data_IF_859405612164
#
_entry.id   IF_859405612164
#
_cell.length_a   1.000
_cell.length_b   1.000
_cell.length_c   1.000
_cell.angle_alpha   90.00
_cell.angle_beta   90.00
_cell.angle_gamma   90.00
#
_symmetry.space_group_name_H-M   'P 1'
#
loop_
_entity.id
_entity.type
_entity.pdbx_description
1 polymer ?
#
# COMPACT_ATOMS: atom_id res chain seq x y z
N UNK A 1 22.44 9.31 -0.16
CA UNK A 1 22.38 7.66 0.31
C UNK A 1 22.58 6.90 -0.71
N UNK A 2 23.49 6.00 -1.11
CA UNK A 2 23.73 4.54 -1.79
C UNK A 2 22.15 4.16 -1.40
N UNK A 3 22.27 3.30 -2.23
CA UNK A 3 20.90 2.50 -2.42
C UNK A 3 21.66 1.15 -1.61
N UNK A 4 22.15 0.46 -1.15
CA UNK A 4 22.41 -0.17 0.21
C UNK A 4 22.54 0.24 1.15
N UNK A 5 22.65 1.22 1.65
CA UNK A 5 22.29 2.16 2.99
C UNK A 5 20.90 2.59 2.98
N UNK A 6 20.22 2.59 1.98
CA UNK A 6 19.00 3.18 1.80
C UNK A 6 18.15 1.56 2.41
N UNK A 7 18.62 0.30 1.55
CA UNK A 7 18.00 -0.55 1.71
C UNK A 7 18.06 -1.32 3.65
N UNK A 8 19.16 -0.58 4.02
CA UNK A 8 19.62 -1.09 5.54
C UNK A 8 18.88 -0.51 6.55
N UNK A 9 18.32 0.76 6.07
CA UNK A 9 16.88 1.59 6.77
C UNK A 9 15.88 1.26 7.04
N UNK A 10 15.44 0.75 5.66
CA UNK A 10 14.22 0.15 5.42
C UNK A 10 14.24 -1.54 6.61
N UNK A 11 14.83 -2.72 5.99
CA UNK A 11 15.46 -3.72 7.05
C UNK A 11 15.43 -2.96 8.79
N UNK A 12 15.84 -2.36 8.89
CA UNK A 12 15.89 -1.69 10.31
C UNK A 12 14.49 -1.40 10.60
N UNK A 13 13.68 -0.63 9.53
CA UNK A 13 11.88 -0.19 9.81
C UNK A 13 11.35 -1.90 9.96
N UNK A 14 11.34 -2.88 9.07
CA UNK A 14 10.69 -4.39 9.28
C UNK A 14 11.22 -4.70 10.77
N UNK A 15 12.66 -4.49 11.03
CA UNK A 15 12.71 -5.39 12.49
C UNK A 15 12.07 -4.65 13.43
N UNK A 16 11.78 -3.04 13.46
CA UNK A 16 11.08 -2.35 14.25
C UNK A 16 9.21 -2.30 14.35
N UNK A 17 8.61 -2.86 13.23
CA UNK A 17 7.61 -3.42 12.69
C UNK A 17 7.68 -4.91 13.85
N UNK A 18 8.43 -6.03 13.32
CA UNK A 18 8.35 -7.03 14.03
C UNK A 18 7.81 -7.30 15.37
N UNK A 19 9.27 -6.14 16.29
CA UNK A 19 9.07 -6.00 17.35
C UNK A 19 7.67 -5.63 18.27
N UNK A 20 7.74 -4.64 17.72
CA UNK A 20 6.41 -3.93 18.19
C UNK A 20 4.87 -4.36 17.60
N UNK A 21 5.21 -6.10 16.70
CA UNK A 21 3.78 -6.52 16.48
C UNK A 21 2.71 -6.37 16.69
N UNK A 22 2.51 -6.68 17.99
CA UNK A 22 1.13 -6.69 18.96
C UNK A 22 0.83 -5.65 18.85
N UNK A 23 1.48 -4.55 19.94
CA UNK A 23 1.20 -2.68 19.54
C UNK A 23 0.48 -2.44 18.76
N UNK A 24 1.62 -2.59 17.23
CA UNK A 24 0.29 -2.52 15.93
C UNK A 24 -0.49 -2.54 15.79
N UNK A 25 -0.75 -3.94 16.32
CA UNK A 25 -2.06 -4.81 16.06
C UNK A 25 -3.36 -4.21 16.67
N UNK A 26 -2.62 -3.84 18.04
CA UNK A 26 -3.89 -3.56 19.11
C UNK A 26 -4.13 -1.51 19.01
N UNK A 27 -3.17 -1.25 18.09
CA UNK A 27 -3.80 -0.05 17.54
C UNK A 27 -4.64 0.16 16.39
N UNK A 28 -4.38 -0.62 15.22
CA UNK A 28 -5.64 -1.04 14.28
C UNK A 28 -6.59 -1.56 15.00
N UNK A 29 -6.50 -2.46 16.10
CA UNK A 29 -7.86 -2.71 16.74
C UNK A 29 -8.42 -1.54 17.33
N UNK A 30 -8.30 -0.56 18.05
CA UNK A 30 -8.79 0.22 18.62
C UNK A 30 -9.25 1.25 17.59
N UNK A 31 -8.18 1.98 16.81
CA UNK A 31 -8.46 2.83 15.96
C UNK A 31 -9.12 2.47 14.81
N UNK A 32 -9.32 1.46 14.09
CA UNK A 32 -9.82 1.38 12.74
C UNK A 32 -10.99 0.49 13.23
N UNK A 33 -11.49 0.12 13.92
CA UNK A 33 -12.47 -1.97 14.40
C UNK A 33 -11.78 -2.83 13.55
N UNK A 34 -10.60 -3.07 14.04
CA UNK A 34 -10.15 -4.02 12.08
C UNK A 34 -9.86 -5.41 13.31
N UNK A 35 -10.64 -6.45 13.00
CA UNK A 35 -10.62 -7.53 13.62
C UNK A 35 -9.02 -7.84 13.71
N UNK A 36 -8.78 -8.68 15.26
CA UNK A 36 -7.75 -8.97 15.70
C UNK A 36 -6.85 -9.73 14.76
N UNK A 37 -7.22 -11.07 14.18
CA UNK A 37 -6.51 -11.83 12.93
C UNK A 37 -6.02 -10.95 11.71
N UNK A 38 -7.02 -10.06 11.24
CA UNK A 38 -6.71 -8.82 10.31
C UNK A 38 -5.16 -8.12 10.72
N UNK A 39 -5.65 -7.64 11.92
CA UNK A 39 -4.38 -6.58 12.34
C UNK A 39 -3.17 -7.19 12.50
N UNK A 40 -3.15 -8.30 12.73
CA UNK A 40 -2.04 -9.20 13.26
C UNK A 40 -1.10 -9.41 11.32
N UNK A 41 -2.03 -10.12 10.60
CA UNK A 41 -1.51 -10.52 9.47
C UNK A 41 -1.44 -9.04 8.70
N UNK A 42 -1.87 -7.66 9.01
CA UNK A 42 -1.40 -6.91 8.32
C UNK A 42 -0.16 -6.35 8.45
N UNK A 43 0.39 -6.51 9.97
CA UNK A 43 1.72 -6.33 10.55
C UNK A 43 2.77 -6.81 10.02
N UNK A 44 2.59 -8.17 9.13
CA UNK A 44 3.21 -8.78 8.90
C UNK A 44 3.53 -8.77 7.55
N UNK A 45 2.24 -8.02 6.58
CA UNK A 45 2.69 -7.98 5.06
C UNK A 45 3.40 -6.18 4.99
N UNK A 46 2.89 -5.59 6.06
CA UNK A 46 4.03 -4.20 6.41
C UNK A 46 5.48 -4.52 6.29
N UNK A 47 5.36 -5.95 6.89
CA UNK A 47 7.43 -6.43 7.20
C UNK A 47 7.82 -6.92 5.80
N UNK A 48 6.63 -7.19 5.21
CA UNK A 48 7.09 -8.33 4.11
C UNK A 48 7.11 -7.36 2.69
N UNK A 49 6.47 -5.88 2.82
CA UNK A 49 6.79 -4.68 1.85
C UNK A 49 7.85 -4.46 2.54
N UNK A 50 8.33 -4.26 3.59
CA UNK A 50 9.72 -3.73 3.96
C UNK A 50 11.24 -4.76 3.13
N UNK A 51 11.04 -6.10 3.02
CA UNK A 51 11.72 -7.04 2.85
C UNK A 51 11.60 -7.06 1.19
N UNK A 52 10.34 -7.04 0.72
CA UNK A 52 10.60 -7.42 -0.77
C UNK A 52 11.81 -6.17 -1.58
N UNK A 53 11.03 -4.87 -0.93
CA UNK A 53 11.31 -3.57 -1.74
C UNK A 53 12.80 -3.32 -1.43
N UNK A 54 13.66 -3.52 -0.18
CA UNK A 54 15.26 -3.57 0.25
C UNK A 54 15.64 -4.79 -0.82
N UNK A 55 15.12 -5.86 -1.27
CA UNK A 55 15.43 -6.98 -1.85
C UNK A 55 15.59 -6.27 -3.19
N UNK A 56 14.51 -5.79 -4.03
CA UNK A 56 14.02 -5.26 -5.43
C UNK A 56 15.26 -4.01 -5.54
N UNK A 57 15.60 -2.95 -4.61
CA UNK A 57 16.26 -2.38 -4.98
C UNK A 57 17.88 -2.22 -4.80
N UNK A 58 18.30 -3.38 -4.42
CA UNK A 58 19.69 -3.98 -4.17
C UNK A 58 19.87 -4.85 -5.74
N UNK A 59 18.99 -5.07 -6.68
CA UNK A 59 18.92 -5.71 -7.70
C UNK A 59 18.86 -4.95 -9.13
N UNK A 60 17.96 -3.33 -8.51
CA UNK A 60 17.79 -2.13 -9.13
C UNK A 60 19.14 -1.39 -9.15
N UNK A 61 20.08 -1.14 -7.94
CA UNK A 61 21.20 -0.20 -7.91
C UNK A 61 22.23 -1.07 -9.23
N UNK A 62 22.67 -2.10 -9.78
CA UNK A 62 23.06 -2.84 -10.70
C UNK A 62 23.30 -1.67 -12.24
N UNK A 63 24.11 -1.24 -12.55
CA UNK A 63 24.01 -0.28 -13.61
C UNK A 63 23.84 -1.49 -14.88
N UNK A 64 23.69 -1.43 -15.65
CA UNK A 64 23.08 -2.10 -17.08
C UNK A 64 24.09 -1.67 -17.91
N UNK A 65 25.03 -2.14 -18.56
CA UNK A 65 25.95 -2.33 -19.73
C UNK A 65 25.72 -2.37 -21.04
N UNK A 66 25.74 -1.57 -22.29
CA UNK A 66 25.67 -2.10 -23.50
C UNK A 66 26.13 -1.20 -24.14
N UNK A 67 27.98 -2.00 -24.59
CA UNK A 67 28.87 -1.37 -24.81
C UNK A 67 28.55 -1.54 -26.58
N UNK A 68 29.18 -0.73 -27.73
CA UNK A 68 29.52 -0.95 -28.46
C UNK A 68 30.40 -0.44 -29.46
N UNK A 69 31.60 -0.96 -30.35
CA UNK A 69 32.73 0.17 -30.76
C UNK A 69 33.02 1.35 -30.83
N UNK A 70 33.53 1.51 -29.64
CA UNK A 70 33.73 3.42 -29.55
C UNK A 70 32.76 3.97 -29.03
N UNK A 71 31.77 3.47 -28.48
CA UNK A 71 30.55 3.84 -27.14
C UNK A 71 31.01 3.14 -25.80
N UNK A 72 30.83 3.36 -24.84
CA UNK A 72 30.62 3.13 -23.55
C UNK A 72 29.09 3.66 -23.05
N UNK A 73 28.02 2.64 -23.14
CA UNK A 73 26.49 3.19 -22.54
C UNK A 73 25.98 2.33 -21.41
N UNK A 74 25.63 3.44 -20.42
CA UNK A 74 24.95 3.04 -19.12
C UNK A 74 23.64 2.89 -19.04
N UNK A 75 22.60 2.17 -18.22
CA UNK A 75 21.65 2.56 -17.89
C UNK A 75 21.45 2.56 -15.99
N UNK A 76 21.19 3.56 -15.31
CA UNK A 76 20.88 3.43 -14.37
C UNK A 76 19.67 4.17 -13.90
N UNK A 77 19.66 3.86 -12.28
CA UNK A 77 18.09 4.70 -12.00
C UNK A 77 18.49 5.55 -11.20
N UNK A 78 17.73 6.99 -11.21
CA UNK A 78 17.54 7.96 -10.14
C UNK A 78 16.37 8.13 -9.47
N UNK A 79 16.22 8.85 -8.05
CA UNK A 79 14.93 9.43 -8.19
C UNK A 79 14.40 10.61 -8.21
N UNK A 80 13.38 10.25 -8.47
CA UNK A 80 12.81 11.23 -8.67
C UNK A 80 12.56 13.07 -7.90
N UNK A 81 12.55 12.91 -6.92
CA UNK A 81 12.01 13.53 -5.71
C UNK A 81 11.33 13.72 -4.65
N UNK A 82 10.28 14.38 -4.43
CA UNK A 82 9.66 14.34 -3.62
C UNK A 82 8.32 13.42 -4.03
N UNK A 83 8.34 12.29 -3.11
CA UNK A 83 6.65 11.62 -2.89
C UNK A 83 5.91 11.90 -2.29
N UNK A 84 4.49 11.88 -2.02
CA UNK A 84 3.24 12.13 -2.01
C UNK A 84 2.64 11.12 -1.57
N UNK A 85 2.68 10.24 -0.19
CA UNK A 85 1.60 8.90 0.49
C UNK A 85 0.58 9.23 1.01
N UNK A 86 -0.88 8.98 -0.24
CA UNK A 86 -2.01 9.19 0.60
C UNK A 86 -2.71 7.43 0.78
N UNK A 87 -3.21 7.60 2.15
CA UNK A 87 -2.69 5.88 2.40
C UNK A 87 -4.81 5.73 3.01
N UNK A 88 -5.12 4.60 2.23
CA UNK A 88 -6.53 4.53 3.30
C UNK A 88 -6.60 4.15 4.59
N UNK A 89 -7.85 3.88 5.00
CA UNK A 89 -8.04 4.05 6.06
C UNK A 89 -7.96 2.47 6.68
N UNK A 90 -8.96 1.05 5.72
CA UNK A 90 -9.02 -0.09 6.22
C UNK A 90 -7.79 -0.61 6.29
N UNK A 91 -6.84 -0.40 5.32
CA UNK A 91 -5.13 -1.12 5.76
C UNK A 91 -4.23 0.35 5.60
N UNK A 92 -4.35 0.32 6.81
CA UNK A 92 -3.75 1.50 7.51
C UNK A 92 -2.14 1.80 7.80
N UNK A 93 -1.71 0.34 8.22
CA UNK A 93 -0.16 0.17 8.35
C UNK A 93 0.13 -0.25 6.98
N UNK A 94 -0.18 -1.58 6.78
CA UNK A 94 0.70 -1.89 5.33
C UNK A 94 0.64 -1.51 4.10
N UNK A 95 -0.29 -0.82 3.45
CA UNK A 95 -0.57 -0.16 2.38
C UNK A 95 0.18 1.12 2.62
N UNK A 96 0.15 2.33 3.58
CA UNK A 96 0.83 3.01 3.75
C UNK A 96 2.26 2.67 3.89
N UNK A 97 3.00 1.75 4.70
CA UNK A 97 4.26 0.52 4.96
C UNK A 97 4.79 0.72 3.71
N UNK A 98 4.11 -0.01 2.61
CA UNK A 98 4.59 -0.49 1.48
C UNK A 98 4.72 0.85 0.18
N UNK A 99 3.79 1.66 0.08
CA UNK A 99 3.72 2.59 -0.43
C UNK A 99 5.20 3.68 -0.17
N UNK A 100 5.06 3.92 1.37
CA UNK A 100 6.48 4.81 1.71
C UNK A 100 7.72 4.30 1.51
N UNK A 101 7.88 3.19 1.87
CA UNK A 101 9.31 2.32 1.79
C UNK A 101 9.61 1.93 0.55
N UNK A 102 8.84 1.85 -0.40
CA UNK A 102 9.12 2.05 -1.85
C UNK A 102 9.57 2.93 -2.53
N UNK A 103 8.76 4.37 -2.00
CA UNK A 103 9.54 5.39 -2.00
C UNK A 103 10.84 5.71 -1.43
N UNK A 104 11.18 5.70 -0.25
CA UNK A 104 12.31 5.69 0.46
C UNK A 104 13.52 5.01 -0.43
N UNK A 105 13.52 3.66 -0.49
CA UNK A 105 14.53 3.21 -1.11
C UNK A 105 14.99 3.58 -2.05
N UNK A 106 13.95 4.08 -3.48
CA UNK A 106 14.55 4.76 -4.13
C UNK A 106 15.29 5.64 -4.07
N UNK A 107 15.14 6.31 -3.14
CA UNK A 107 15.59 7.75 -2.79
C UNK A 107 15.33 9.10 -3.03
N UNK A 108 13.82 8.64 -2.85
CA UNK A 108 12.91 9.84 -2.80
C UNK A 108 12.76 10.30 -1.51
N UNK A 109 12.51 11.63 -1.26
CA UNK A 109 11.75 11.97 -0.02
C UNK A 109 10.03 11.66 0.12
N UNK A 110 9.83 11.49 1.11
CA UNK A 110 7.96 11.16 1.78
C UNK A 110 7.59 12.03 2.68
N UNK A 111 6.65 12.40 1.78
CA UNK A 111 5.27 13.06 2.87
C UNK A 111 3.97 11.73 3.30
N UNK A 112 3.93 11.76 4.18
CA UNK A 112 3.08 10.58 3.93
C UNK A 112 1.46 10.76 5.16
N UNK A 113 0.55 11.28 4.38
CA UNK A 113 -0.63 11.67 4.67
C UNK A 113 -1.67 10.43 4.72
N UNK A 114 -1.59 9.85 6.04
CA UNK A 114 -2.33 9.06 6.15
C UNK A 114 -4.18 8.97 6.28
N UNK A 115 -4.97 8.46 6.06
CA UNK A 115 -6.32 8.82 6.62
C UNK A 115 -6.96 9.37 7.90
N UNK A 116 -7.86 10.13 7.91
CA UNK A 116 -7.42 11.15 9.13
C UNK A 116 -7.96 9.76 10.31
N UNK A 117 -9.16 9.26 10.37
CA UNK A 117 -9.46 8.00 10.87
C UNK A 117 -8.25 7.09 11.35
N UNK A 118 -6.84 7.29 10.85
CA UNK A 118 -5.90 6.03 11.02
C UNK A 118 -4.52 6.75 11.05
N UNK A 119 -4.53 7.97 11.56
CA UNK A 119 -3.42 8.57 11.56
C UNK A 119 -2.61 8.01 13.19
N UNK A 120 -3.18 7.57 14.32
CA UNK A 120 -2.25 7.27 15.21
C UNK A 120 -1.44 5.89 14.50
N UNK A 121 -1.57 4.77 14.17
CA UNK A 121 -0.77 4.04 13.43
C UNK A 121 0.21 4.12 12.45
N UNK A 122 -0.30 5.21 11.72
CA UNK A 122 0.73 5.84 10.97
C UNK A 122 1.86 6.79 11.55
N UNK A 123 1.30 7.62 12.61
CA UNK A 123 2.36 7.96 13.46
C UNK A 123 3.46 7.04 14.51
N UNK A 124 2.84 5.65 14.65
CA UNK A 124 3.85 4.85 15.00
C UNK A 124 4.83 3.89 14.14
N UNK A 125 4.38 4.21 12.60
CA UNK A 125 5.64 3.70 11.52
C UNK A 125 6.59 5.03 11.77
N UNK A 126 6.25 6.54 11.43
CA UNK A 126 6.83 7.28 12.14
C UNK A 126 7.81 6.80 12.82
N UNK A 127 7.33 6.51 14.21
CA UNK A 127 8.16 6.36 15.50
C UNK A 127 9.11 5.47 14.86
N UNK A 128 9.00 4.29 14.62
CA UNK A 128 9.83 3.04 14.29
C UNK A 128 10.70 3.60 13.16
N UNK A 129 10.38 4.66 11.80
CA UNK A 129 11.08 4.82 11.25
C UNK A 129 12.35 5.63 11.52
N UNK A 130 11.92 6.75 12.64
CA UNK A 130 13.12 7.66 13.33
C UNK A 130 13.90 6.98 13.89
N UNK A 131 13.59 5.44 14.94
CA UNK A 131 14.39 4.57 15.89
C UNK A 131 14.95 3.91 14.37
N UNK A 132 15.12 3.53 13.48
CA UNK A 132 16.00 3.08 12.71
C UNK A 132 16.97 4.03 12.15
N UNK A 133 16.50 5.09 12.97
CA UNK A 133 18.12 6.26 12.72
C UNK A 133 18.13 6.94 10.48
N UNK A 134 16.64 6.98 10.25
CA UNK A 134 15.84 7.36 9.01
C UNK A 134 16.36 9.29 9.17
N UNK A 135 17.13 9.45 8.06
CA UNK A 135 17.83 11.33 8.41
C UNK A 135 16.41 11.87 8.63
N UNK A 136 16.29 12.88 9.13
CA UNK A 136 15.62 14.44 9.47
C UNK A 136 14.92 14.78 8.10
N UNK A 137 13.88 14.86 7.55
CA UNK A 137 13.44 15.26 6.65
C UNK A 137 12.76 14.29 5.64
N UNK A 138 13.72 13.39 5.25
CA UNK A 138 13.43 12.31 4.66
C UNK A 138 12.15 11.31 4.65
N UNK A 139 11.70 11.72 5.78
CA UNK A 139 10.08 11.12 6.01
C UNK A 139 9.53 11.82 6.81
N UNK A 140 8.03 12.74 6.37
CA UNK A 140 7.49 13.69 7.23
C UNK A 140 5.66 13.11 7.45
N UNK A 141 5.45 13.34 8.01
CA UNK A 141 4.35 12.61 9.04
C UNK A 141 3.02 14.31 8.84
N UNK A 142 1.96 13.84 7.97
CA UNK A 142 1.22 15.25 7.88
C UNK A 142 -0.04 14.61 7.96
N UNK A 143 -0.69 14.89 9.04
CA UNK A 143 -1.70 14.47 9.30
C UNK A 143 -3.01 15.68 9.28
N UNK A 144 -4.39 15.34 8.61
CA UNK A 144 -5.11 16.25 8.33
C UNK A 144 -6.49 15.61 7.71
N UNK A 145 -7.11 16.27 7.57
CA UNK A 145 -8.76 16.08 6.97
C UNK A 145 -8.06 15.99 5.10
N UNK A 146 -8.60 14.65 4.46
CA UNK A 146 -8.34 14.68 3.19
C UNK A 146 -8.35 16.17 2.43
N UNK A 147 -9.95 16.24 1.97
CA UNK A 147 -10.11 17.49 1.95
C UNK A 147 -9.50 18.67 1.71
N UNK A 148 -9.22 19.01 2.43
CA UNK A 148 -8.03 20.53 3.32
C UNK A 148 -6.50 20.11 2.88
N UNK A 149 -6.07 18.66 3.16
CA UNK A 149 -4.83 18.73 2.75
C UNK A 149 -3.98 18.11 1.56
N UNK A 150 -5.06 17.39 0.97
CA UNK A 150 -4.60 16.51 -0.33
C UNK A 150 -4.38 17.58 -1.67
N UNK A 151 -5.46 18.58 -1.83
CA UNK A 151 -5.33 19.41 -2.94
C UNK A 151 -3.98 19.91 -2.85
N UNK A 152 -3.56 20.43 -1.89
CA UNK A 152 -2.59 21.54 -1.39
C UNK A 152 -0.86 19.93 -1.55
N UNK A 153 -1.29 18.98 -1.19
CA UNK A 153 -0.03 18.36 -1.37
C UNK A 153 -0.06 17.72 -3.34
N UNK A 154 -1.08 17.48 -3.47
CA UNK A 154 -1.04 17.66 -4.80
C UNK A 154 -0.85 17.78 -5.88
N UNK A 155 -1.18 19.44 -5.79
CA UNK A 155 -1.47 20.22 -6.62
C UNK A 155 0.28 21.32 -6.11
N UNK A 156 1.08 20.92 -5.43
CA UNK A 156 2.45 21.70 -5.29
C UNK A 156 3.32 21.00 -6.81
N UNK A 157 3.86 22.41 -7.42
CA UNK A 157 5.01 21.93 -8.31
C UNK A 157 6.32 21.08 -7.44
N UNK A 158 6.67 21.06 -6.35
CA UNK A 158 7.49 20.45 -5.60
C UNK A 158 7.68 19.02 -5.79
N UNK A 159 6.19 18.33 -5.88
CA UNK A 159 6.00 17.03 -5.60
C UNK A 159 6.38 16.51 -7.19
N UNK A 160 6.44 15.25 -7.05
CA UNK A 160 7.08 14.76 -8.31
C UNK A 160 6.47 13.30 -8.43
N UNK A 161 5.96 12.93 -7.50
CA UNK A 161 5.10 11.46 -6.96
C UNK A 161 3.90 11.38 -6.20
N UNK A 162 2.96 10.95 -6.91
CA UNK A 162 1.93 10.88 -5.99
C UNK A 162 1.03 9.16 -6.06
N UNK A 163 1.23 8.63 -4.80
CA UNK A 163 1.18 7.48 -4.45
C UNK A 163 -0.39 6.81 -3.79
N UNK A 164 -1.33 6.92 -4.09
CA UNK A 164 -2.56 6.65 -3.65
C UNK A 164 -3.31 5.42 -3.86
N UNK A 165 -3.66 5.40 -2.22
CA UNK A 165 -4.68 4.43 -2.47
C UNK A 165 -6.42 4.57 -1.41
N UNK A 166 -7.62 4.57 -2.13
CA UNK A 166 -8.28 4.47 -1.59
C UNK A 166 -9.45 4.97 -2.49
N UNK A 167 -10.24 5.75 -2.33
CA UNK A 167 -11.80 5.31 -3.41
C UNK A 167 -11.44 5.90 -4.53
N UNK A 168 -12.26 5.26 -6.16
CA UNK A 168 -12.43 6.16 -6.98
C UNK A 168 -12.29 7.80 -7.42
N UNK A 169 -13.06 7.96 -6.75
CA UNK A 169 -14.13 9.73 -6.72
C UNK A 169 -11.89 10.25 -6.44
N UNK A 170 -11.66 10.47 -5.38
CA UNK A 170 -10.48 10.52 -4.69
C UNK A 170 -9.25 10.32 -5.70
N UNK A 171 -9.31 9.07 -5.98
CA UNK A 171 -8.36 8.86 -7.23
C UNK A 171 -8.04 9.43 -8.62
N UNK A 172 -9.52 9.37 -9.16
CA UNK A 172 -10.07 10.15 -10.32
C UNK A 172 -9.30 11.88 -10.44
N UNK A 173 -9.53 12.44 -9.11
CA UNK A 173 -9.77 13.72 -8.77
C UNK A 173 -8.23 14.07 -8.74
N UNK A 174 -7.49 13.34 -7.64
CA UNK A 174 -6.42 13.44 -7.59
C UNK A 174 -5.27 13.49 -9.41
N UNK A 175 -6.02 12.65 -9.81
CA UNK A 175 -5.36 12.45 -11.34
C UNK A 175 -5.13 13.70 -12.05
N UNK A 176 -6.52 14.12 -11.83
CA UNK A 176 -6.94 15.50 -12.54
C UNK A 176 -6.31 16.81 -12.35
N UNK A 177 -6.32 16.64 -10.75
CA UNK A 177 -5.83 17.84 -9.93
C UNK A 177 -3.99 17.73 -10.12
N UNK A 178 -3.66 16.64 -9.91
CA UNK A 178 -1.94 16.26 -11.03
C UNK A 178 -1.48 16.87 -12.35
N UNK A 179 -2.41 16.76 -13.57
CA UNK A 179 -2.30 16.96 -14.46
C UNK A 179 -2.01 18.52 -14.70
N UNK A 180 -2.44 19.51 -13.54
CA UNK A 180 -2.53 20.54 -13.73
C UNK A 180 -1.24 21.14 -13.90
N UNK A 181 -0.61 21.85 -15.05
CA UNK A 181 0.88 22.16 -14.64
C UNK A 181 1.05 23.73 -13.92
N UNK A 182 2.02 23.70 -13.17
CA UNK A 182 2.81 25.07 -12.68
C UNK A 182 3.85 25.23 -13.64
N UNK A 183 4.06 26.32 -13.77
CA UNK A 183 5.15 27.02 -14.36
C UNK A 183 6.81 26.46 -13.89
N UNK A 184 6.50 26.72 -12.71
CA UNK A 184 7.69 26.02 -11.42
C UNK A 184 8.31 24.78 -11.68
N UNK A 185 7.08 23.96 -11.80
CA UNK A 185 7.38 22.46 -12.53
C UNK A 185 8.45 21.59 -13.18
N UNK A 186 8.98 20.87 -12.87
CA UNK A 186 10.43 20.47 -13.38
C UNK A 186 10.06 19.20 -14.54
N UNK A 187 9.05 18.70 -14.07
CA UNK A 187 8.94 17.44 -14.42
C UNK A 187 7.36 17.08 -14.55
N UNK A 188 6.64 16.14 -15.00
CA UNK A 188 5.45 15.54 -15.50
C UNK A 188 5.20 14.64 -13.88
N UNK A 189 4.42 14.82 -12.90
CA UNK A 189 3.60 13.94 -11.62
C UNK A 189 3.83 13.03 -12.11
N UNK A 190 4.27 12.04 -11.46
CA UNK A 190 3.83 10.35 -11.21
C UNK A 190 2.61 10.08 -11.02
N UNK A 191 1.54 9.82 -11.22
CA UNK A 191 0.41 9.32 -10.50
C UNK A 191 0.17 7.99 -10.48
N UNK A 192 0.30 7.20 -9.27
CA UNK A 192 -0.20 6.16 -9.04
C UNK A 192 -1.33 5.79 -7.82
N UNK A 193 -2.25 5.09 -8.78
CA UNK A 193 -3.62 5.23 -7.93
C UNK A 193 -4.34 3.89 -7.62
N UNK A 194 -4.09 3.27 -6.75
CA UNK A 194 -5.00 2.09 -6.63
C UNK A 194 -6.54 1.95 -5.83
N UNK A 195 -7.15 1.76 -6.07
CA UNK A 195 -8.72 1.96 -6.06
C UNK A 195 -9.77 0.41 -5.67
N UNK A 196 -10.73 1.00 -5.45
CA UNK A 196 -12.13 -0.23 -5.24
C UNK A 196 -12.55 -1.23 -6.06
N UNK A 197 -12.74 -2.53 -5.89
CA UNK A 197 -12.95 -3.25 -7.00
C UNK A 197 -14.06 -4.02 -6.83
N UNK A 198 -14.56 -4.79 -7.54
CA UNK A 198 -15.79 -5.84 -7.87
C UNK A 198 -15.57 -7.01 -8.10
N UNK A 199 -14.44 -7.09 -7.05
CA UNK A 199 -13.84 -9.17 -7.65
C UNK A 199 -14.80 -9.72 -7.20
N UNK A 200 -14.38 -10.87 -8.23
CA UNK A 200 -15.60 -12.61 -8.24
C UNK A 200 -14.95 -13.50 -8.18
N UNK A 201 -15.68 -14.64 -7.43
CA UNK A 201 -14.89 -15.85 -7.38
C UNK A 201 -15.79 -16.90 -8.44
N UNK A 202 -14.88 -17.76 -9.07
CA UNK A 202 -15.61 -18.44 -9.91
C UNK A 202 -15.54 -19.72 -8.96
N UNK A 203 -16.83 -20.39 -9.36
CA UNK A 203 -16.93 -22.08 -9.07
C UNK A 203 -17.28 -22.90 -9.86
N UNK A 204 -16.10 -24.16 -10.15
CA UNK A 204 -16.29 -24.93 -11.10
C UNK A 204 -16.93 -26.21 -10.44
N UNK A 205 -17.46 -27.32 -11.48
CA UNK A 205 -18.07 -28.40 -11.22
C UNK A 205 -17.11 -29.35 -10.55
N UNK A 206 -15.69 -29.14 -10.75
CA UNK A 206 -14.99 -30.14 -9.65
C UNK A 206 -14.71 -29.29 -8.61
N UNK A 207 -15.15 -28.04 -7.95
CA UNK A 207 -13.99 -27.25 -6.79
C UNK A 207 -15.15 -28.36 -5.75
N UNK A 208 -14.06 -28.35 -4.79
CA UNK A 208 -15.08 -29.09 -3.22
C UNK A 208 -15.49 -27.62 -3.07
N UNK A 209 -17.01 -27.85 -2.69
CA UNK A 209 -17.90 -27.02 -2.22
C UNK A 209 -17.53 -26.23 -0.70
N UNK A 210 -17.07 -27.26 0.52
CA UNK A 210 -17.03 -26.95 1.46
C UNK A 210 -15.90 -25.23 1.57
N UNK A 211 -14.76 -25.98 1.04
CA UNK A 211 -13.43 -24.89 0.89
C UNK A 211 -14.00 -23.58 0.14
N UNK A 212 -14.70 -23.97 -1.23
CA UNK A 212 -15.38 -22.54 -2.37
C UNK A 212 -16.35 -21.92 -1.67
N UNK A 213 -16.85 -22.91 0.05
CA UNK A 213 -17.69 -21.74 0.58
C UNK A 213 -17.45 -21.21 1.48
N UNK A 214 -16.42 -21.57 2.72
CA UNK A 214 -15.51 -20.88 3.44
C UNK A 214 -14.68 -20.34 3.12
N UNK A 215 -14.09 -20.21 1.68
CA UNK A 215 -12.77 -18.49 0.62
C UNK A 215 -14.05 -18.06 0.17
N UNK A 216 -15.37 -17.91 -0.50
CA UNK A 216 -16.74 -17.12 -0.12
C UNK A 216 -16.87 -16.42 0.99
N UNK A 217 -17.04 -16.94 2.36
CA UNK A 217 -17.14 -16.59 3.48
C UNK A 217 -16.63 -15.53 3.96
N UNK A 218 -14.88 -15.96 3.90
CA UNK A 218 -13.86 -15.25 4.29
C UNK A 218 -13.07 -13.98 3.60
N UNK A 219 -13.93 -14.40 2.35
CA UNK A 219 -13.55 -13.11 1.20
C UNK A 219 -14.21 -11.91 1.40
N UNK A 220 -15.81 -12.04 1.25
CA UNK A 220 -16.64 -11.73 1.02
C UNK A 220 -16.91 -10.41 2.46
N UNK A 221 -17.22 -11.45 3.44
CA UNK A 221 -17.79 -11.02 4.54
C UNK A 221 -16.75 -10.71 5.85
N UNK A 222 -15.26 -11.08 5.85
CA UNK A 222 -13.68 -10.47 6.79
C UNK A 222 -13.62 -8.98 6.66
N UNK A 223 -13.70 -8.83 8.10
CA UNK A 223 -13.51 -7.45 8.32
C UNK A 223 -14.64 -6.60 7.51
N UNK A 224 -15.87 -7.32 7.53
CA UNK A 224 -17.42 -6.70 6.99
C UNK A 224 -17.50 -6.38 5.50
N UNK A 225 -16.09 -6.83 4.72
CA UNK A 225 -16.16 -6.91 3.44
C UNK A 225 -15.16 -5.73 2.77
N UNK A 226 -14.73 -4.52 4.43
CA UNK A 226 -14.00 -3.26 4.30
C UNK A 226 -12.50 -3.52 3.12
N UNK A 227 -12.39 -4.58 2.40
CA UNK A 227 -11.19 -4.58 1.64
C UNK A 227 -11.56 -4.14 -0.03
N UNK A 228 -10.46 -3.86 -0.81
CA UNK A 228 -10.35 -3.78 -2.13
C UNK A 228 -10.78 -5.02 -3.22
N UNK A 229 -10.16 -6.10 -2.32
CA UNK A 229 -9.76 -7.67 -2.73
C UNK A 229 -11.24 -8.17 -2.14
N UNK A 230 -12.09 -7.63 -1.83
CA UNK A 230 -13.48 -8.62 -1.32
C UNK A 230 -14.06 -9.13 -2.22
N UNK A 231 -14.85 -10.39 -2.06
CA UNK A 231 -15.35 -10.82 -2.93
C UNK A 231 -16.79 -9.97 -3.08
N UNK A 232 -17.07 -9.61 -4.50
CA UNK A 232 -18.86 -8.79 -4.28
C UNK A 232 -19.69 -10.10 -5.35
N UNK A 233 -19.17 -10.70 -5.74
CA UNK A 233 -20.01 -11.56 -6.96
C UNK A 233 -18.91 -12.71 -7.03
N UNK A 234 -19.94 -14.09 -6.89
CA UNK A 234 -19.36 -15.14 -7.06
C UNK A 234 -20.42 -16.08 -8.00
N UNK A 235 -19.82 -16.47 -9.33
CA UNK A 235 -19.78 -16.98 -10.45
C UNK A 235 -19.75 -18.64 -10.48
N UNK A 236 -21.34 -18.87 -10.00
CA UNK A 236 -20.97 -20.48 -10.63
C UNK A 236 -21.73 -21.35 -11.30
N UNK A 237 -21.31 -22.51 -12.01
CA UNK A 237 -21.68 -23.34 -12.70
C UNK A 237 -22.75 -24.08 -12.27
N UNK A 238 -23.82 -24.27 -13.27
CA UNK A 238 -24.94 -24.19 -13.31
C UNK A 238 -25.60 -25.87 -12.58
N UNK A 239 -24.44 -26.94 -13.09
CA UNK A 239 -24.57 -27.97 -12.29
C UNK A 239 -24.57 -28.37 -11.11
N UNK A 240 -23.39 -27.47 -10.08
CA UNK A 240 -23.56 -27.26 -8.75
C UNK A 240 -24.02 -25.97 -7.99
N UNK A 241 -24.81 -24.97 -8.52
CA UNK A 241 -25.64 -23.81 -8.26
C UNK A 241 -26.25 -24.48 -6.80
N UNK A 242 -27.46 -25.12 -7.30
CA UNK A 242 -28.08 -25.09 -6.33
C UNK A 242 -27.42 -26.10 -4.76
N UNK A 243 -26.34 -26.72 -4.82
CA UNK A 243 -25.69 -27.31 -3.67
C UNK A 243 -24.34 -26.46 -3.31
N UNK A 244 -24.08 -25.72 -4.06
CA UNK A 244 -23.56 -24.63 -3.51
C UNK A 244 -23.83 -23.51 -2.76
N UNK A 245 -25.04 -23.11 -3.44
CA UNK A 245 -25.91 -22.04 -2.56
C UNK A 245 -26.39 -22.66 -1.18
N UNK A 246 -27.03 -23.71 -1.09
CA UNK A 246 -27.34 -24.64 0.05
C UNK A 246 -26.71 -24.47 1.05
N UNK A 247 -25.20 -24.83 0.21
CA UNK A 247 -24.56 -24.57 1.70
C UNK A 247 -23.95 -23.88 2.04
N UNK A 248 -23.62 -22.25 1.23
CA UNK A 248 -23.09 -21.12 1.83
C UNK A 248 -24.41 -20.66 2.75
N UNK A 249 -25.68 -21.12 2.06
CA UNK A 249 -26.74 -20.36 3.19
C UNK A 249 -26.78 -20.87 4.46
N UNK A 250 -26.57 -22.19 4.58
CA UNK A 250 -26.20 -22.76 6.08
C UNK A 250 -25.12 -22.51 6.51
N UNK A 251 -24.11 -22.12 5.78
CA UNK A 251 -22.28 -21.51 6.38
C UNK A 251 -22.88 -19.94 7.25
N UNK A 252 -23.72 -19.87 6.26
CA UNK A 252 -23.76 -18.18 7.08
C UNK A 252 -25.10 -17.84 7.87
N UNK A 253 -25.72 -19.07 8.04
CA UNK A 253 -26.87 -18.49 9.41
C UNK A 253 -26.44 -19.44 10.39
N UNK A 254 -25.13 -20.15 10.18
CA UNK A 254 -24.37 -20.30 12.05
C UNK A 254 -23.69 -19.73 12.58
#
# INVERSE_FOLDING_TARGET
IPAPHRAEYIELIASGLRTRRFELAAWMVHECGKPWKDADAEVSEAIDFCEYYSLAMRDLDAELHTDYPGEENYVFYRSRGVAVVISPWNFPLAILTGMTVAALVTGNTVIMKPAEQSSIIAFKLMEIAREAGLPVGVLNYVPGIGEDVGPELVGSPDVDIIAFTGSQEVGLTINQLASETDSRQLCVKKVIAEMGGKNAIIIDDDADLDDAVQGVIDSAFGYAGQKCSACSRVIVLKNVYDAFTETLIKAIDS
#
